data_IF_168914039339
#
_entry.id   IF_168914039339
#
_cell.length_a   1.000
_cell.length_b   1.000
_cell.length_c   1.000
_cell.angle_alpha   90.00
_cell.angle_beta   90.00
_cell.angle_gamma   90.00
#
_symmetry.space_group_name_H-M   'P 1'
#
loop_
_entity.id
_entity.type
_entity.pdbx_description
1 polymer ?
#
# COMPACT_ATOMS: atom_id res chain seq x y z
N UNK A 1 -6.86 22.18 -1.72
CA UNK A 1 -6.10 21.06 -0.56
C UNK A 1 -6.19 19.54 -1.06
N UNK A 2 -5.44 18.93 -1.01
CA UNK A 2 -5.66 17.63 -0.76
C UNK A 2 -5.35 16.78 0.46
N UNK A 3 -6.12 16.12 0.69
CA UNK A 3 -5.91 15.11 2.14
C UNK A 3 -5.72 13.80 2.51
N UNK A 4 -4.48 13.48 2.46
CA UNK A 4 -4.38 12.07 2.90
C UNK A 4 -4.17 11.07 3.90
N UNK A 5 -4.19 9.56 4.43
CA UNK A 5 -3.71 9.22 5.37
C UNK A 5 -2.57 8.22 4.92
N UNK A 6 -1.79 7.64 5.45
CA UNK A 6 -0.98 7.03 4.74
C UNK A 6 -1.11 6.07 6.23
N UNK A 7 -0.88 4.33 5.78
CA UNK A 7 -0.80 3.44 6.62
C UNK A 7 0.45 2.75 5.82
N UNK A 8 0.90 2.38 7.57
CA UNK A 8 2.48 1.78 6.93
C UNK A 8 3.58 3.03 6.37
N UNK A 9 3.37 4.06 7.50
CA UNK A 9 4.28 5.14 7.07
C UNK A 9 5.82 4.74 7.07
N UNK A 10 6.13 3.66 7.93
CA UNK A 10 7.48 3.14 8.24
C UNK A 10 8.76 2.15 7.10
N UNK A 11 7.03 2.08 6.40
CA UNK A 11 7.75 0.99 5.48
C UNK A 11 8.99 1.52 4.50
N UNK A 12 8.85 0.90 3.32
CA UNK A 12 10.00 1.32 2.03
C UNK A 12 9.42 2.63 1.23
N UNK A 13 7.81 1.99 0.83
CA UNK A 13 6.45 2.59 -0.01
C UNK A 13 5.77 3.93 0.70
N UNK A 14 5.53 3.12 1.92
CA UNK A 14 4.54 4.46 2.62
C UNK A 14 5.70 5.81 3.33
N UNK A 15 7.38 5.23 3.29
CA UNK A 15 8.07 6.61 3.44
C UNK A 15 7.92 7.38 2.46
N UNK A 16 8.45 6.83 1.43
CA UNK A 16 8.50 7.22 0.12
C UNK A 16 7.17 8.29 -0.48
N UNK A 17 5.89 7.65 -0.38
CA UNK A 17 4.69 8.32 -0.48
C UNK A 17 5.15 9.78 0.75
N UNK A 18 5.11 9.81 1.80
CA UNK A 18 4.71 11.17 2.56
C UNK A 18 6.30 11.61 2.29
N UNK A 19 7.47 11.49 1.97
CA UNK A 19 8.37 12.38 1.55
C UNK A 19 7.79 13.19 0.10
N UNK A 20 7.22 12.38 -0.81
CA UNK A 20 6.90 13.50 -2.03
C UNK A 20 5.73 13.96 -2.06
N UNK A 21 4.82 13.85 -1.14
CA UNK A 21 3.59 14.27 -0.55
C UNK A 21 4.14 15.53 -0.05
N UNK A 22 5.13 15.33 1.15
CA UNK A 22 5.66 16.44 2.01
C UNK A 22 6.40 17.35 1.34
N UNK A 23 6.67 17.55 -0.07
CA UNK A 23 7.13 18.46 -0.70
C UNK A 23 6.00 19.09 -1.66
N UNK A 24 4.40 18.99 -1.71
CA UNK A 24 3.66 19.68 -2.33
C UNK A 24 3.16 20.75 -0.92
N UNK A 25 2.86 21.60 -1.64
CA UNK A 25 2.47 22.95 -0.54
C UNK A 25 0.76 22.84 -0.59
N UNK A 26 0.09 21.83 -1.51
CA UNK A 26 -1.26 21.78 -0.88
C UNK A 26 -2.07 20.63 -0.31
N UNK A 27 -1.15 19.59 -0.11
CA UNK A 27 -1.48 18.70 0.43
C UNK A 27 -1.55 18.62 2.61
N UNK A 28 -2.52 18.19 2.67
CA UNK A 28 -2.81 17.42 4.32
C UNK A 28 -2.23 16.43 4.67
N UNK A 29 -1.55 15.46 5.14
CA UNK A 29 -0.94 14.39 5.85
C UNK A 29 -1.90 13.67 7.17
N UNK A 30 -2.31 13.10 7.12
CA UNK A 30 -2.54 12.42 8.40
C UNK A 30 -1.66 10.64 8.04
N UNK A 31 -0.40 10.44 9.61
CA UNK A 31 0.18 9.23 9.12
C UNK A 31 -0.32 8.58 10.40
N UNK A 32 -0.30 7.36 9.64
CA UNK A 32 -0.71 6.16 11.15
C UNK A 32 0.60 5.12 11.51
N UNK A 33 0.68 5.49 12.63
CA UNK A 33 2.24 4.52 12.76
C UNK A 33 2.39 4.28 14.38
N UNK A 34 2.66 2.80 14.70
CA UNK A 34 2.62 2.00 16.05
C UNK A 34 4.07 2.56 16.81
N UNK A 35 4.96 3.02 16.16
CA UNK A 35 5.81 4.36 17.02
C UNK A 35 6.01 5.64 16.42
N UNK A 36 5.29 6.77 16.47
CA UNK A 36 6.09 7.92 16.70
C UNK A 36 7.67 8.00 16.13
N UNK A 37 8.62 7.59 17.83
CA UNK A 37 9.76 7.90 17.63
C UNK A 37 10.28 7.45 16.40
N UNK A 38 10.25 6.07 15.89
CA UNK A 38 10.50 5.24 14.84
C UNK A 38 10.19 5.76 13.44
N UNK A 39 9.17 6.94 13.56
CA UNK A 39 8.95 7.18 12.09
C UNK A 39 9.33 8.28 11.93
N UNK A 40 9.35 9.42 13.00
CA UNK A 40 10.33 10.59 13.24
C UNK A 40 11.52 10.81 12.94
N UNK A 41 12.68 9.63 13.29
CA UNK A 41 13.61 9.59 13.19
C UNK A 41 13.80 8.71 11.08
N UNK A 42 12.63 7.67 10.74
CA UNK A 42 13.00 7.41 9.32
C UNK A 42 12.54 9.01 8.51
N UNK A 43 11.73 9.57 8.97
CA UNK A 43 11.05 10.96 8.46
C UNK A 43 10.93 12.14 8.99
N UNK A 44 12.60 12.88 8.92
CA UNK A 44 12.52 14.57 9.90
C UNK A 44 11.65 15.07 9.52
N UNK A 45 11.47 15.16 8.08
CA UNK A 45 10.27 16.17 7.61
C UNK A 45 9.33 16.17 8.37
N UNK A 46 8.41 15.37 9.38
CA UNK A 46 7.33 15.14 10.03
C UNK A 46 7.38 15.90 10.82
N UNK A 47 8.51 16.41 11.43
CA UNK A 47 8.61 17.14 13.13
C UNK A 47 8.86 18.69 12.69
N UNK A 48 7.56 18.94 13.41
CA UNK A 48 6.80 20.18 13.24
C UNK A 48 6.31 20.69 12.62
N UNK A 49 5.90 20.19 11.08
CA UNK A 49 5.39 19.88 9.89
C UNK A 49 3.67 20.42 10.35
N UNK A 50 3.21 21.64 9.85
CA UNK A 50 1.77 22.22 10.26
C UNK A 50 0.96 21.41 9.32
N UNK A 51 1.72 20.58 8.22
CA UNK A 51 0.53 19.67 7.17
C UNK A 51 0.93 18.26 7.55
N UNK A 52 1.27 17.79 8.71
CA UNK A 52 1.00 16.37 8.97
C UNK A 52 1.08 16.04 9.69
N UNK A 53 -0.54 15.37 10.59
CA UNK A 53 -0.41 14.69 12.03
C UNK A 53 -0.37 13.01 11.87
N UNK A 54 0.26 13.22 13.29
CA UNK A 54 1.05 11.55 13.59
C UNK A 54 -0.03 11.33 14.22
N UNK A 55 -0.71 9.60 14.03
CA UNK A 55 -1.15 9.08 15.51
C UNK A 55 -0.61 7.71 15.57
N UNK A 56 -0.87 7.65 16.90
CA UNK A 56 -0.41 6.63 17.09
C UNK A 56 -0.78 5.31 17.91
N UNK A 57 -1.21 4.04 17.37
CA UNK A 57 -1.80 3.39 18.19
C UNK A 57 -1.27 1.37 17.65
N UNK A 58 -1.58 0.65 18.23
CA UNK A 58 -2.21 -0.79 17.59
C UNK A 58 -2.95 -0.20 16.52
N UNK A 59 -2.95 -1.22 15.26
CA UNK A 59 -3.86 -1.22 13.98
C UNK A 59 -5.35 -1.74 14.28
N UNK A 60 -5.19 -2.35 15.41
CA UNK A 60 -6.59 -2.70 15.97
C UNK A 60 -7.28 -1.88 16.73
N UNK A 61 -7.24 -0.73 17.09
CA UNK A 61 -7.26 0.05 17.67
C UNK A 61 -8.48 1.30 16.90
N UNK A 62 -9.21 0.77 16.09
CA UNK A 62 -10.34 1.54 15.74
C UNK A 62 -10.46 2.88 15.83
N UNK A 63 -10.77 3.55 17.07
CA UNK A 63 -11.09 4.76 17.74
C UNK A 63 -9.86 5.88 16.60
N UNK A 64 -8.83 5.49 17.33
CA UNK A 64 -7.59 6.22 16.69
C UNK A 64 -7.66 6.01 15.55
N UNK A 65 -7.43 5.20 14.58
CA UNK A 65 -7.57 5.11 13.37
C UNK A 65 -8.83 5.58 12.54
N UNK A 66 -9.65 5.03 13.38
CA UNK A 66 -11.04 6.40 12.51
C UNK A 66 -10.62 7.88 12.81
N UNK A 67 -9.86 8.02 13.73
CA UNK A 67 -9.52 9.47 13.94
C UNK A 67 -8.21 10.29 12.68
N UNK A 68 -7.81 9.37 12.50
CA UNK A 68 -6.60 9.10 11.55
C UNK A 68 -7.40 9.67 9.91
N UNK A 69 -8.27 8.67 10.06
CA UNK A 69 -8.93 8.80 8.37
C UNK A 69 -10.12 9.52 8.57
N UNK A 70 -9.95 10.50 9.74
CA UNK A 70 -11.45 11.36 9.36
C UNK A 70 -10.89 12.36 8.66
N UNK A 71 -11.94 13.23 7.53
CA UNK A 71 -11.96 14.06 6.94
C UNK A 71 -10.75 14.09 5.71
N UNK A 72 -10.52 13.46 4.87
CA UNK A 72 -9.21 12.56 4.14
C UNK A 72 -9.72 12.07 2.97
N UNK A 73 -9.45 12.71 1.79
CA UNK A 73 -9.54 12.37 0.59
C UNK A 73 -9.90 10.72 0.17
N UNK A 74 -8.18 10.20 0.15
CA UNK A 74 -7.67 8.50 0.11
C UNK A 74 -6.47 8.54 0.56
N UNK A 75 -6.66 7.10 1.26
CA UNK A 75 -6.03 6.30 2.17
C UNK A 75 -4.92 5.63 1.60
N UNK A 76 -3.67 5.80 1.94
CA UNK A 76 -2.57 4.82 1.20
C UNK A 76 -2.51 3.53 2.28
N UNK A 77 -3.15 2.28 1.62
CA UNK A 77 -2.56 1.13 2.69
C UNK A 77 -1.43 0.50 2.09
N UNK A 78 -0.46 1.01 2.96
CA UNK A 78 0.90 0.49 2.15
C UNK A 78 2.08 -0.57 3.22
N UNK A 79 1.00 -1.18 3.55
CA UNK A 79 1.47 -2.22 5.15
C UNK A 79 1.86 -3.52 4.36
N UNK A 80 2.67 -4.25 4.31
CA UNK A 80 3.30 -5.66 3.81
C UNK A 80 4.54 -6.18 5.15
N UNK A 81 4.73 -7.07 4.30
CA UNK A 81 5.93 -8.14 4.83
C UNK A 81 6.88 -8.57 3.87
N UNK A 82 7.78 -8.43 4.17
CA UNK A 82 8.60 -9.67 2.72
C UNK A 82 9.27 -11.58 3.14
N UNK A 83 8.15 -11.23 4.65
CA UNK A 83 8.33 -12.91 4.91
C UNK A 83 7.24 -13.93 5.03
N UNK A 84 7.11 -14.97 4.02
CA UNK A 84 7.09 -15.97 3.70
C UNK A 84 5.95 -16.29 5.03
N UNK A 85 5.97 -16.08 5.79
CA UNK A 85 5.04 -16.01 7.35
C UNK A 85 3.64 -17.40 6.57
N UNK A 86 3.90 -18.31 6.96
CA UNK A 86 2.77 -19.34 6.92
C UNK A 86 1.60 -18.90 8.12
N UNK A 87 0.37 -19.00 7.29
CA UNK A 87 -0.61 -18.33 7.98
C UNK A 87 -0.64 -17.01 8.00
N UNK A 88 0.06 -16.13 7.28
CA UNK A 88 0.13 -14.80 6.96
C UNK A 88 -0.87 -14.04 7.12
N UNK A 89 -1.31 -13.13 7.93
CA UNK A 89 -3.32 -12.47 8.07
C UNK A 89 -2.89 -10.97 8.16
N UNK A 90 -1.35 -10.76 7.94
CA UNK A 90 -1.59 -9.10 7.75
C UNK A 90 -1.85 -8.16 7.38
N UNK A 91 -2.11 -8.49 6.16
CA UNK A 91 -3.09 -6.92 5.63
C UNK A 91 -4.69 -7.08 5.73
N UNK A 92 -4.79 -9.00 5.95
CA UNK A 92 -6.26 -8.84 6.19
C UNK A 92 -6.63 -8.14 7.63
N UNK A 93 -6.11 -8.64 8.71
CA UNK A 93 -6.08 -8.13 9.80
C UNK A 93 -6.24 -6.03 9.66
N UNK A 94 -5.42 -6.03 9.21
CA UNK A 94 -5.56 -4.06 8.86
C UNK A 94 -6.59 -4.08 8.06
N UNK A 95 -7.35 -4.31 7.14
CA UNK A 95 -8.16 -4.49 5.73
C UNK A 95 -9.63 -4.26 6.75
N UNK A 96 -9.67 -5.38 7.66
CA UNK A 96 -10.39 -5.50 9.15
C UNK A 96 -10.71 -4.15 9.81
N UNK A 97 -9.84 -3.82 10.42
CA UNK A 97 -9.47 -2.47 11.30
C UNK A 97 -9.97 -1.64 10.72
N UNK A 98 -9.86 -1.72 9.58
CA UNK A 98 -9.76 -0.33 8.35
C UNK A 98 -10.95 -0.24 8.08
N UNK A 99 -11.99 -1.36 7.77
CA UNK A 99 -13.39 -0.98 7.36
C UNK A 99 -14.20 -0.72 8.49
N UNK A 100 -13.72 -1.53 10.05
CA UNK A 100 -14.52 -1.40 11.24
C UNK A 100 -14.26 0.10 11.16
N UNK A 101 -13.14 0.91 11.22
CA UNK A 101 -12.39 2.62 11.51
C UNK A 101 -13.93 3.31 10.30
N UNK A 102 -14.03 3.05 8.81
CA UNK A 102 -14.58 3.83 8.22
C UNK A 102 -16.15 3.71 8.51
N UNK A 103 -16.55 2.54 9.26
CA UNK A 103 -17.98 2.56 9.72
C UNK A 103 -18.24 3.36 10.66
N UNK A 104 -17.46 3.69 11.90
CA UNK A 104 -16.85 4.41 12.77
C UNK A 104 -17.66 5.92 12.44
N UNK A 105 -17.05 6.36 11.36
CA UNK A 105 -17.03 7.15 10.50
C UNK A 105 -18.26 7.93 9.95
N UNK A 106 -18.43 6.78 9.11
CA UNK A 106 -20.11 6.57 8.26
C UNK A 106 -20.72 6.82 9.71
N UNK A 107 -21.20 6.16 10.82
CA UNK A 107 -22.05 6.32 11.61
C UNK A 107 -21.78 8.04 12.88
N UNK A 108 -20.75 7.87 12.81
CA UNK A 108 -20.52 9.59 13.56
C UNK A 108 -21.45 10.54 12.67
N UNK A 109 -21.01 10.68 11.28
CA UNK A 109 -21.64 11.24 10.43
C UNK A 109 -23.18 11.39 10.39
N UNK A 110 -23.68 10.07 10.36
CA UNK A 110 -25.36 9.79 10.21
C UNK A 110 -26.03 10.61 11.35
N UNK A 111 -25.27 9.95 12.41
CA UNK A 111 -26.03 10.83 13.95
C UNK A 111 -26.08 12.34 14.20
N UNK A 112 -24.65 13.23 13.47
CA UNK A 112 -24.72 14.61 13.75
C UNK A 112 -25.95 15.20 13.07
N UNK A 113 -26.80 14.61 12.06
CA UNK A 113 -28.01 15.71 12.23
C UNK A 113 -27.52 16.67 11.30
N UNK A 114 -26.83 17.83 11.45
CA UNK A 114 -26.60 18.95 11.50
C UNK A 114 -26.89 19.46 9.67
N UNK A 115 -27.57 19.81 9.46
CA UNK A 115 -28.72 20.52 8.03
C UNK A 115 -27.54 21.33 7.62
N UNK A 116 -26.49 21.41 7.91
CA UNK A 116 -25.23 22.45 6.61
C UNK A 116 -23.80 21.82 6.96
N UNK A 117 -23.27 20.75 7.17
CA UNK A 117 -22.63 20.18 7.03
C UNK A 117 -22.33 19.43 5.92
N UNK A 118 -21.40 19.16 4.78
CA UNK A 118 -21.40 18.30 3.80
C UNK A 118 -21.83 16.44 4.18
N UNK A 119 -22.52 15.92 3.48
CA UNK A 119 -22.25 14.80 3.76
C UNK A 119 -21.28 13.84 3.44
N UNK A 120 -20.98 13.00 4.81
CA UNK A 120 -19.49 12.32 4.55
C UNK A 120 -19.36 11.83 3.44
N UNK A 121 -18.35 11.37 2.59
CA UNK A 121 -17.73 11.04 1.64
C UNK A 121 -16.93 9.68 2.09
N UNK A 122 -16.87 8.63 1.04
CA UNK A 122 -15.82 7.39 1.84
C UNK A 122 -14.58 8.14 1.08
N UNK A 123 -13.16 8.29 1.94
CA UNK A 123 -12.69 8.23 1.04
C UNK A 123 -11.78 6.96 0.05
N UNK A 124 -11.28 7.16 -1.01
CA UNK A 124 -10.56 6.26 -1.69
C UNK A 124 -9.70 5.62 -0.98
N UNK A 125 -9.68 3.99 -0.76
CA UNK A 125 -8.76 3.45 -0.78
C UNK A 125 -7.82 2.52 -1.97
N UNK A 126 -6.37 3.33 -1.44
CA UNK A 126 -5.82 2.72 -2.50
C UNK A 126 -4.81 1.57 -2.02
N UNK A 127 -4.85 0.46 -2.21
CA UNK A 127 -4.09 -1.27 -1.66
C UNK A 127 -2.68 -0.59 -2.49
N UNK A 128 -2.18 -1.17 -1.68
CA UNK A 128 -0.60 -1.67 -2.16
C UNK A 128 -1.01 -3.20 -2.56
N UNK A 129 -0.89 -3.77 -3.57
CA UNK A 129 -0.51 -5.58 -4.13
C UNK A 129 0.25 -5.55 -4.55
N UNK A 130 0.39 -6.73 -5.47
CA UNK A 130 1.22 -7.61 -5.89
C UNK A 130 1.15 -7.72 -7.40
N UNK A 131 1.83 -7.56 -8.41
CA UNK A 131 1.99 -7.93 -9.94
C UNK A 131 1.77 -9.46 -9.64
N UNK A 132 2.12 -10.20 -8.91
CA UNK A 132 2.64 -11.79 -8.83
C UNK A 132 0.36 -12.16 -8.60
N UNK A 133 -0.50 -11.48 -8.17
CA UNK A 133 -1.66 -11.61 -7.54
C UNK A 133 -2.81 -11.24 -8.68
N UNK A 134 -1.78 -10.48 -9.32
CA UNK A 134 -2.76 -10.00 -11.01
C UNK A 134 -2.88 -10.63 -12.13
N UNK A 135 -4.02 -11.59 -12.07
CA UNK A 135 -3.97 -12.77 -13.66
C UNK A 135 -3.65 -12.34 -14.57
N UNK A 136 -3.31 -11.49 -15.17
CA UNK A 136 -3.08 -10.49 -16.23
C UNK A 136 -1.61 -10.18 -16.49
N UNK A 137 -0.96 -9.62 -15.47
CA UNK A 137 0.35 -9.18 -14.94
C UNK A 137 0.88 -10.61 -14.95
N UNK A 138 0.85 -11.06 -13.87
CA UNK A 138 1.82 -12.27 -13.71
C UNK A 138 1.50 -13.34 -14.65
N UNK A 139 0.41 -13.56 -15.83
CA UNK A 139 0.71 -14.21 -16.97
C UNK A 139 1.89 -13.94 -17.79
N UNK A 140 2.03 -12.36 -17.96
CA UNK A 140 3.43 -11.68 -18.42
C UNK A 140 5.15 -12.39 -18.38
N UNK A 141 4.93 -12.88 -17.00
CA UNK A 141 6.17 -13.24 -16.28
C UNK A 141 6.61 -14.45 -16.99
N UNK A 142 7.87 -14.55 -16.61
CA UNK A 142 8.75 -15.88 -17.57
C UNK A 142 8.02 -17.01 -16.36
N UNK A 143 8.19 -18.03 -16.89
CA UNK A 143 8.28 -19.36 -16.29
C UNK A 143 9.10 -19.30 -14.95
N UNK A 144 10.38 -19.51 -14.83
CA UNK A 144 10.57 -19.93 -14.15
C UNK A 144 10.51 -18.63 -12.81
N UNK A 145 10.59 -17.39 -13.17
CA UNK A 145 10.49 -16.32 -12.31
C UNK A 145 8.75 -16.50 -11.77
N UNK A 146 7.71 -16.97 -12.33
CA UNK A 146 6.45 -17.30 -11.93
C UNK A 146 6.34 -18.35 -11.11
N UNK A 147 7.25 -19.46 -11.11
CA UNK A 147 7.96 -20.31 -10.29
C UNK A 147 8.21 -19.95 -8.96
N UNK A 148 9.26 -18.97 -8.98
CA UNK A 148 10.44 -18.60 -7.83
C UNK A 148 8.98 -17.57 -6.58
N UNK A 149 8.47 -17.24 -7.86
CA UNK A 149 7.25 -15.67 -6.55
C UNK A 149 6.40 -16.72 -5.82
N UNK A 150 5.71 -17.31 -7.15
CA UNK A 150 4.30 -18.06 -6.61
C UNK A 150 4.69 -18.96 -5.05
N UNK A 151 5.82 -19.54 -5.46
CA UNK A 151 6.02 -20.37 -3.52
C UNK A 151 6.59 -19.58 -3.11
N UNK A 152 7.64 -18.91 -3.33
CA UNK A 152 8.94 -18.06 -2.30
C UNK A 152 7.45 -16.52 -1.47
N UNK A 153 6.49 -16.63 -2.14
CA UNK A 153 5.63 -15.31 -1.90
C UNK A 153 4.34 -15.88 -1.60
N UNK A 154 4.56 -17.15 -1.52
CA UNK A 154 2.34 -17.72 -1.74
C UNK A 154 1.59 -17.23 -0.41
N UNK A 155 2.34 -17.33 0.70
CA UNK A 155 1.76 -17.02 1.97
C UNK A 155 1.19 -15.22 1.94
N UNK A 156 2.39 -14.64 1.31
CA UNK A 156 2.02 -13.16 1.55
C UNK A 156 0.95 -12.98 0.46
N UNK A 157 1.22 -13.70 -1.01
CA UNK A 157 0.09 -13.49 -2.04
C UNK A 157 -1.15 -13.75 -1.16
N UNK A 158 -1.41 -14.76 -1.15
CA UNK A 158 -2.66 -15.40 -0.29
C UNK A 158 -3.08 -14.25 0.57
N UNK A 159 -2.72 -13.97 1.22
CA UNK A 159 -2.72 -12.61 2.51
C UNK A 159 -3.59 -11.65 1.56
N UNK A 160 -2.90 -10.73 0.94
CA UNK A 160 -3.25 -10.20 -0.44
C UNK A 160 -4.77 -10.50 -1.33
N UNK A 161 -4.60 -11.45 -1.86
CA UNK A 161 -6.00 -12.33 -2.76
C UNK A 161 -6.91 -12.10 -1.56
N UNK A 162 -7.04 -12.61 -0.27
CA UNK A 162 -8.28 -12.63 0.88
C UNK A 162 -8.04 -11.00 1.05
N UNK A 163 -7.31 -10.49 1.31
CA UNK A 163 -7.34 -9.01 1.81
C UNK A 163 -8.17 -7.73 0.98
N UNK A 164 -7.78 -7.87 -0.19
CA UNK A 164 -8.78 -7.32 -1.93
C UNK A 164 -9.70 -7.67 -2.01
N UNK A 165 -10.03 -9.13 -1.59
CA UNK A 165 -11.36 -9.80 -1.76
C UNK A 165 -12.50 -9.39 -0.66
N UNK A 166 -11.84 -9.48 0.77
CA UNK A 166 -12.39 -9.05 1.24
C UNK A 166 -12.96 -7.50 1.47
N UNK A 167 -11.93 -6.76 1.18
CA UNK A 167 -12.16 -5.06 0.71
C UNK A 167 -13.51 -4.65 -0.37
N UNK A 168 -13.43 -5.55 -1.04
CA UNK A 168 -14.12 -5.80 -2.78
C UNK A 168 -15.69 -6.01 -2.53
N UNK A 169 -15.87 -6.89 -1.35
CA UNK A 169 -17.21 -6.99 -0.37
C UNK A 169 -18.00 -6.19 -0.29
N UNK A 170 -17.60 -4.88 0.26
CA UNK A 170 -17.70 -3.53 0.69
C UNK A 170 -18.50 -2.58 -0.71
N UNK A 171 -19.36 -2.59 -1.35
CA UNK A 171 -19.64 -2.12 -2.12
C UNK A 171 -19.49 -0.13 -2.26
N UNK A 172 -19.86 0.49 -0.88
CA UNK A 172 -19.19 1.03 -0.40
C UNK A 172 -18.27 2.10 -0.67
N UNK A 173 -16.96 1.05 -0.23
CA UNK A 173 -16.36 1.34 -0.19
C UNK A 173 -14.97 1.53 -1.90
N UNK A 174 -14.75 2.99 -2.10
CA UNK A 174 -14.23 3.16 -3.33
C UNK A 174 -12.89 2.68 -2.99
N UNK A 175 -12.16 1.71 -3.79
CA UNK A 175 -11.14 1.09 -3.87
C UNK A 175 -10.31 0.83 -4.95
N UNK A 176 -8.78 1.43 -4.75
CA UNK A 176 -7.87 1.11 -6.16
C UNK A 176 -7.15 -0.26 -6.15
N UNK A 177 -6.63 -1.08 -6.52
CA UNK A 177 -5.40 -1.55 -6.09
C UNK A 177 -4.10 -1.55 -6.93
N UNK A 178 -3.10 -1.30 -6.56
CA UNK A 178 -1.73 -0.91 -7.57
C UNK A 178 -1.03 -2.39 -7.40
N UNK A 179 -0.60 -2.72 -8.15
CA UNK A 179 0.13 -4.27 -8.50
C UNK A 179 1.42 -3.94 -9.19
N UNK A 180 2.22 -3.86 -8.34
CA UNK A 180 3.78 -3.58 -8.78
C UNK A 180 4.61 -4.80 -8.85
N UNK A 181 5.31 -4.54 -9.93
CA UNK A 181 6.66 -6.03 -10.02
C UNK A 181 7.57 -5.76 -8.92
N UNK A 182 8.64 -6.39 -9.46
CA UNK A 182 9.64 -6.62 -8.21
C UNK A 182 9.98 -5.10 -7.68
N UNK A 183 9.69 -5.08 -6.54
CA UNK A 183 10.50 -3.60 -5.70
C UNK A 183 11.91 -3.93 -5.45
N UNK A 184 12.50 -2.51 -5.96
CA UNK A 184 14.11 -2.08 -5.92
C UNK A 184 14.05 -0.88 -5.12
N UNK A 185 15.59 -1.06 -4.03
CA UNK A 185 16.20 0.26 -3.98
C UNK A 185 16.90 0.93 -5.15
N UNK A 186 15.84 1.70 -5.80
CA UNK A 186 16.85 2.49 -7.08
C UNK A 186 16.63 4.28 -6.72
N UNK A 187 16.94 4.67 -7.95
CA UNK A 187 16.80 5.72 -8.17
C UNK A 187 15.19 6.11 -8.95
N UNK A 188 14.50 7.20 -8.71
CA UNK A 188 13.55 7.40 -9.84
C UNK A 188 13.57 7.71 -11.04
N UNK A 189 12.92 6.97 -11.60
CA UNK A 189 12.96 6.94 -13.15
C UNK A 189 11.61 7.79 -13.91
N UNK A 190 10.94 7.92 -13.32
CA UNK A 190 9.45 8.26 -13.71
C UNK A 190 8.41 7.25 -13.72
N UNK A 191 7.12 7.28 -13.82
CA UNK A 191 6.21 6.20 -13.60
C UNK A 191 4.72 6.77 -13.99
N UNK A 192 3.92 5.73 -14.81
CA UNK A 192 2.77 5.59 -15.80
C UNK A 192 2.11 4.47 -15.08
N UNK A 193 0.83 4.57 -14.77
CA UNK A 193 -0.26 3.88 -14.39
C UNK A 193 -1.16 3.05 -15.45
N UNK A 194 -1.84 1.73 -15.28
CA UNK A 194 -2.55 1.17 -16.20
C UNK A 194 -3.41 -0.29 -16.13
N UNK A 195 -4.55 -0.44 -16.50
CA UNK A 195 -5.15 -1.90 -15.99
C UNK A 195 -4.13 -3.42 -16.61
N UNK A 196 -3.69 -3.31 -17.37
CA UNK A 196 -3.63 -4.45 -17.98
C UNK A 196 -1.96 -4.08 -18.62
N UNK A 197 -0.88 -3.35 -17.95
CA UNK A 197 0.34 -3.15 -18.02
C UNK A 197 1.44 -2.59 -17.33
N UNK A 198 2.63 -3.27 -16.84
CA UNK A 198 3.30 -3.16 -15.66
C UNK A 198 4.65 -3.85 -16.17
N UNK A 199 5.95 -2.63 -15.47
CA UNK A 199 6.87 -3.71 -15.79
C UNK A 199 7.54 -4.68 -14.80
N UNK A 200 8.48 -5.97 -15.14
CA UNK A 200 8.85 -6.37 -14.09
C UNK A 200 9.23 -6.29 -12.36
N UNK A 201 9.80 -5.02 -12.79
CA UNK A 201 10.44 -4.68 -12.13
C UNK A 201 9.92 -2.77 -11.42
N UNK A 202 9.96 -2.24 -10.71
CA UNK A 202 10.17 -1.06 -10.21
C UNK A 202 10.73 -0.54 -8.54
N UNK A 203 11.13 0.66 -8.89
CA UNK A 203 12.23 1.50 -7.92
C UNK A 203 10.91 1.73 -6.58
N UNK A 204 10.88 1.91 -5.54
CA UNK A 204 9.99 2.72 -4.30
C UNK A 204 9.78 3.59 -4.64
N UNK A 205 10.63 4.60 -5.04
CA UNK A 205 10.19 6.06 -5.08
C UNK A 205 9.03 6.18 -6.80
N UNK A 206 9.24 5.52 -7.47
CA UNK A 206 8.28 5.35 -8.42
C UNK A 206 7.09 4.04 -8.40
N UNK A 207 7.06 3.84 -7.16
CA UNK A 207 5.63 3.23 -6.82
C UNK A 207 5.09 4.23 -5.94
N UNK A 208 5.74 5.26 -5.24
CA UNK A 208 5.04 5.70 -3.89
C UNK A 208 4.19 6.72 -5.27
N UNK A 209 4.75 7.11 -6.00
CA UNK A 209 4.67 8.11 -7.11
C UNK A 209 2.90 7.29 -7.93
N UNK A 210 3.31 6.54 -8.18
CA UNK A 210 2.28 5.65 -8.84
C UNK A 210 0.97 5.45 -7.78
N UNK A 211 0.93 5.20 -6.70
CA UNK A 211 -0.18 5.08 -5.78
C UNK A 211 -0.76 6.54 -5.34
N UNK A 212 0.55 7.69 -5.82
CA UNK A 212 -0.15 9.13 -5.46
C UNK A 212 -1.33 9.40 -7.38
N UNK A 213 -0.73 9.02 -7.80
CA UNK A 213 -1.14 8.49 -9.49
C UNK A 213 -2.85 8.33 -8.84
N UNK A 214 -2.89 7.03 -8.56
CA UNK A 214 -4.15 5.94 -8.60
C UNK A 214 -4.89 6.88 -7.22
N UNK A 215 -4.53 7.76 -6.42
CA UNK A 215 -5.77 8.45 -5.57
C UNK A 215 -5.85 9.39 -6.19
N UNK A 216 -5.26 10.42 -7.29
CA UNK A 216 -5.61 11.51 -7.98
C UNK A 216 -5.95 11.03 -9.03
N UNK A 217 -5.86 9.95 -9.51
CA UNK A 217 -6.82 9.97 -10.89
C UNK A 217 -6.44 9.74 -11.88
N UNK A 218 -5.33 9.60 -11.77
CA UNK A 218 -3.63 10.55 -13.05
C UNK A 218 -3.32 8.80 -13.72
N UNK A 219 -3.19 8.88 -14.55
CA UNK A 219 -2.01 7.84 -15.77
C UNK A 219 -0.87 8.16 -15.44
N UNK A 220 -0.33 9.46 -15.28
CA UNK A 220 0.72 10.04 -15.18
C UNK A 220 0.99 11.10 -14.66
N UNK A 221 2.58 11.66 -13.87
CA UNK A 221 2.66 12.86 -13.79
C UNK A 221 1.94 14.22 -14.71
N UNK A 222 2.33 14.14 -15.88
CA UNK A 222 1.62 15.44 -16.37
C UNK A 222 0.33 15.38 -16.73
N UNK A 223 -0.12 14.33 -16.06
CA UNK A 223 -1.93 14.77 -16.36
C UNK A 223 -2.17 15.83 -15.18
N UNK A 224 -3.02 17.07 -16.15
CA UNK A 224 -3.75 17.87 -14.72
C UNK A 224 -4.90 17.96 -14.47
N UNK A 225 -5.67 17.06 -14.87
CA UNK A 225 -6.81 16.92 -14.31
C UNK A 225 -6.92 15.89 -12.98
N UNK A 226 -7.51 16.01 -12.01
CA UNK A 226 -7.86 14.94 -10.98
C UNK A 226 -9.15 14.57 -11.23
N UNK A 227 -9.18 13.08 -11.31
CA UNK A 227 -10.53 12.59 -11.44
C UNK A 227 -10.50 11.17 -10.46
N UNK A 228 -10.47 11.26 -9.17
CA UNK A 228 -10.18 10.06 -7.86
C UNK A 228 -11.41 9.18 -8.67
N UNK A 229 -12.30 9.54 -9.60
CA UNK A 229 -13.31 7.77 -10.11
C UNK A 229 -12.10 7.62 -11.03
N UNK A 230 -11.51 7.29 -11.80
CA UNK A 230 -11.01 7.12 -12.51
C UNK A 230 -10.66 5.60 -12.56
N UNK A 231 -9.91 5.30 -11.57
CA UNK A 231 -9.01 3.69 -11.08
C UNK A 231 -10.15 3.15 -10.33
N UNK A 232 -11.08 3.54 -9.82
CA UNK A 232 -12.22 3.27 -8.75
C UNK A 232 -12.60 1.64 -9.45
N UNK A 233 -12.82 0.56 -8.58
CA UNK A 233 -12.85 -0.54 -8.42
C UNK A 233 -11.86 -1.44 -9.25
N UNK A 234 -10.83 -0.65 -10.16
CA UNK A 234 -9.66 -1.67 -10.94
C UNK A 234 -8.67 -1.93 -9.82
N UNK A 235 -8.01 -2.97 -10.82
CA UNK A 235 -6.42 -2.80 -10.50
C UNK A 235 -5.66 -2.34 -11.45
N UNK A 236 -4.52 -1.46 -10.83
CA UNK A 236 -3.75 -1.05 -11.92
C UNK A 236 -2.22 -1.33 -11.96
N UNK A 237 -1.33 -2.04 -13.17
CA UNK A 237 -0.24 -1.77 -12.65
C UNK A 237 0.37 -0.79 -13.11
N UNK A 238 1.86 -1.28 -12.70
CA UNK A 238 2.38 -0.11 -12.69
C UNK A 238 4.21 -0.20 -13.40
N UNK A 239 4.03 1.13 -14.42
CA UNK A 239 4.92 1.42 -15.68
C UNK A 239 6.13 1.52 -15.51
N UNK A 240 7.02 1.66 -14.94
CA UNK A 240 8.63 2.52 -14.53
C UNK A 240 8.99 2.69 -15.90
N UNK A 241 9.44 4.10 -16.52
CA UNK A 241 9.70 4.28 -17.15
C UNK A 241 11.81 3.67 -17.43
N UNK A 242 11.66 3.68 -16.52
CA UNK A 242 13.22 2.84 -16.38
C UNK A 242 13.56 1.49 -17.23
N UNK A 243 13.10 0.78 -17.27
CA UNK A 243 12.59 -0.25 -17.72
C UNK A 243 13.70 -1.53 -17.64
N UNK A 244 14.23 -1.91 -18.38
CA UNK A 244 15.15 -2.85 -17.95
C UNK A 244 16.40 -2.26 -17.57
N UNK A 245 16.56 -0.77 -17.33
CA UNK A 245 17.54 -0.34 -16.44
C UNK A 245 17.32 -0.38 -15.14
N UNK A 246 16.16 -0.35 -14.85
CA UNK A 246 15.79 -0.38 -13.31
C UNK A 246 16.34 -1.92 -12.70
N UNK A 247 17.11 -1.23 -11.53
CA UNK A 247 18.18 -2.69 -10.76
C UNK A 247 17.52 -3.48 -10.48
N UNK A 248 18.46 -4.72 -10.51
CA UNK A 248 17.93 -6.43 -10.32
C UNK A 248 17.11 -6.19 -8.70
N UNK A 249 16.40 -7.00 -8.64
CA UNK A 249 16.05 -7.54 -7.02
C UNK A 249 16.92 -8.20 -6.44
N UNK A 250 18.20 -8.33 -6.43
CA UNK A 250 19.09 -8.92 -5.89
C UNK A 250 18.58 -9.50 -3.97
N UNK A 251 18.48 -7.53 -3.60
CA UNK A 251 18.16 -8.26 -1.80
C UNK A 251 17.11 -8.93 -1.48
N UNK A 252 16.14 -8.63 -2.34
CA UNK A 252 15.18 -9.81 -1.83
C UNK A 252 15.43 -11.48 -2.08
N UNK A 253 16.56 -11.99 -2.59
CA UNK A 253 16.40 -13.34 -3.00
C UNK A 253 17.08 -14.30 -2.12
N UNK A 254 17.02 -13.47 -0.90
CA UNK A 254 17.20 -14.29 0.71
C UNK A 254 15.60 -14.24 1.17
N UNK A 255 14.85 -13.92 0.89
CA UNK A 255 13.63 -14.10 1.79
C UNK A 255 12.67 -14.49 0.54
N UNK A 256 13.09 -15.09 -0.66
CA UNK A 256 12.06 -15.68 -1.64
C UNK A 256 12.81 -17.20 -1.34
N UNK A 257 14.20 -17.25 -1.33
CA UNK A 257 14.90 -18.98 -0.95
C UNK A 257 14.28 -19.36 0.09
N UNK A 258 14.15 -18.61 1.39
CA UNK A 258 13.61 -19.00 2.99
C UNK A 258 12.24 -19.60 2.34
N UNK A 259 11.55 -17.96 1.38
CA UNK A 259 9.81 -18.66 0.91
C UNK A 259 9.72 -19.80 0.53
N UNK A 260 10.72 -20.31 0.12
CA UNK A 260 10.56 -21.38 -1.03
C UNK A 260 10.60 -22.81 -0.27
N UNK A 261 11.58 -22.51 1.35
CA UNK A 261 12.04 -23.49 1.75
C UNK A 261 10.05 -24.16 2.84
N UNK A 262 9.79 -22.65 3.18
CA UNK A 262 8.95 -22.59 3.82
C UNK A 262 7.57 -23.02 3.43
N UNK A 263 7.08 -23.20 2.16
CA UNK A 263 6.36 -23.23 1.26
C UNK A 263 6.15 -24.76 0.98
N UNK A 264 7.81 -25.72 0.85
CA UNK A 264 7.67 -26.74 0.98
C UNK A 264 7.39 -27.76 2.39
N UNK A 265 8.33 -26.75 3.33
CA UNK A 265 7.78 -27.13 4.57
C UNK A 265 8.08 -26.42 5.46
N UNK A 266 6.65 -26.02 5.83
CA UNK A 266 6.01 -24.85 6.69
C UNK A 266 7.11 -24.78 8.23
N UNK A 267 6.92 -25.80 8.70
CA UNK A 267 7.84 -25.84 10.17
C UNK A 267 9.34 -24.99 10.46
N UNK A 268 9.76 -25.17 8.70
CA UNK A 268 11.22 -24.43 9.10
C UNK A 268 11.06 -22.65 9.48
N UNK A 269 9.96 -22.36 8.97
CA UNK A 269 9.77 -21.12 9.84
C UNK A 269 10.00 -20.37 11.24
N UNK A 270 10.00 -22.02 12.15
CA UNK A 270 10.42 -21.33 13.29
C UNK A 270 11.61 -21.64 13.60
N UNK A 271 12.21 -22.65 12.68
CA UNK A 271 13.60 -23.14 12.69
C UNK A 271 14.42 -21.91 12.09
N UNK A 272 14.00 -21.02 10.94
CA UNK A 272 14.52 -20.00 10.88
C UNK A 272 14.49 -19.00 11.39
N UNK A 273 13.69 -18.72 12.26
CA UNK A 273 13.18 -17.46 13.37
C UNK A 273 14.20 -17.83 14.44
N UNK A 274 14.18 -18.76 14.95
CA UNK A 274 15.28 -19.35 16.13
C UNK A 274 16.96 -18.99 15.51
N UNK A 275 17.22 -19.57 14.04
CA UNK A 275 18.52 -18.95 14.14
C UNK A 275 18.50 -17.79 13.07
N UNK A 276 17.75 -16.57 13.66
CA UNK A 276 18.35 -15.44 12.77
C UNK A 276 18.51 -15.37 11.53
N UNK A 277 17.76 -16.29 10.28
CA UNK A 277 18.06 -16.60 9.26
C UNK A 277 16.56 -15.23 8.39
N UNK A 278 15.38 -15.38 9.20
CA UNK A 278 14.60 -14.28 9.23
C UNK A 278 13.90 -13.96 10.28
#
# INVERSE_FOLDING_TARGET
MRSYAVLGGTGSTGSRIINQLLKEEDVQLNVYARSKAKLEEQIPLLIGSPRAQIFTGSITNTDILADCLDGVHAIFLAIGTNYNEPDCTLVQQVASSLVASLQILRSRSQRSGISNSTPWSCPTLVLLSSAGVHAHLFAQEPLIFKFLTSRGCYYIYKDLELAEKFLRGYKWLPLVVVHPGGLVHDRAYGVRIGENEGTDRVGYDDLAMAMILAADGKATPSDKTIDRTKWVGKGVGVVSFGGDDVAIPTGNMKYLLTGICVYWFPFLWHVFKVLGVI
#
